data_IF_851324182022
#
_entry.id   IF_851324182022
#
_cell.length_a   1.000
_cell.length_b   1.000
_cell.length_c   1.000
_cell.angle_alpha   90.00
_cell.angle_beta   90.00
_cell.angle_gamma   90.00
#
_symmetry.space_group_name_H-M   'P 1'
#
loop_
_entity.id
_entity.type
_entity.pdbx_description
1 polymer ?
#
# COMPACT_ATOMS: atom_id res chain seq x y z
N UNK A 1 5.31 40.99 -36.18
CA UNK A 1 4.23 39.99 -35.81
C UNK A 1 4.21 39.04 -37.34
N UNK A 2 4.49 37.51 -37.24
CA UNK A 2 4.94 36.87 -38.41
C UNK A 2 3.49 36.30 -38.28
N UNK A 3 2.88 36.51 -39.75
CA UNK A 3 1.39 35.89 -39.91
C UNK A 3 1.53 34.49 -39.69
N UNK A 4 0.69 34.14 -39.58
CA UNK A 4 0.18 32.92 -38.96
C UNK A 4 -0.14 32.39 -40.48
N UNK A 5 0.71 30.98 -40.64
CA UNK A 5 0.59 30.34 -41.93
C UNK A 5 -0.95 29.99 -42.74
N UNK A 6 -1.26 30.07 -43.69
CA UNK A 6 -2.89 29.94 -43.82
C UNK A 6 -3.26 27.88 -44.25
N UNK A 7 -2.48 27.49 -43.87
CA UNK A 7 -2.50 25.88 -43.55
C UNK A 7 -3.08 25.49 -42.80
N UNK A 8 -3.68 26.08 -41.96
CA UNK A 8 -3.66 25.54 -40.44
C UNK A 8 -5.85 25.46 -40.41
N UNK A 9 -6.57 24.85 -41.43
CA UNK A 9 -7.63 24.81 -41.43
C UNK A 9 -8.18 23.64 -42.26
N UNK A 10 -7.38 22.83 -42.54
CA UNK A 10 -7.86 21.30 -43.48
C UNK A 10 -8.20 20.43 -42.90
N UNK A 11 -7.59 20.04 -41.82
CA UNK A 11 -8.21 18.79 -40.42
C UNK A 11 -7.81 19.26 -39.25
N UNK A 12 -8.48 20.14 -38.58
CA UNK A 12 -8.81 20.25 -37.28
C UNK A 12 -9.45 18.80 -36.55
N UNK A 13 -8.54 18.20 -35.78
CA UNK A 13 -9.20 16.89 -35.33
C UNK A 13 -10.39 17.41 -34.67
N UNK A 14 -11.66 16.84 -34.98
CA UNK A 14 -12.67 16.88 -33.58
C UNK A 14 -12.42 16.35 -32.38
N UNK A 15 -13.01 16.80 -31.27
CA UNK A 15 -12.93 16.31 -29.85
C UNK A 15 -12.39 15.16 -29.45
N UNK A 16 -13.81 14.07 -30.01
CA UNK A 16 -13.46 12.86 -29.99
C UNK A 16 -12.03 12.12 -30.85
N UNK A 17 -11.57 12.47 -31.97
CA UNK A 17 -10.44 12.40 -32.35
C UNK A 17 -9.24 12.60 -31.86
N UNK A 18 -9.41 13.79 -31.06
CA UNK A 18 -8.50 14.38 -29.95
C UNK A 18 -8.24 13.21 -28.95
N UNK A 19 -9.24 13.25 -28.56
CA UNK A 19 -9.47 12.51 -27.09
C UNK A 19 -8.99 10.90 -27.33
N UNK A 20 -9.35 9.99 -28.69
CA UNK A 20 -8.60 9.14 -29.25
C UNK A 20 -7.45 9.39 -29.28
N UNK A 21 -6.52 10.11 -29.97
CA UNK A 21 -5.23 10.31 -30.60
C UNK A 21 -4.49 10.03 -29.13
N UNK A 22 -4.58 11.02 -28.26
CA UNK A 22 -4.55 11.45 -26.91
C UNK A 22 -4.16 9.79 -26.06
N UNK A 23 -5.71 8.82 -26.01
CA UNK A 23 -5.40 8.08 -25.44
C UNK A 23 -4.61 7.28 -25.64
N UNK A 24 -4.15 6.78 -27.54
CA UNK A 24 -3.45 5.97 -28.37
C UNK A 24 -1.40 6.34 -27.53
N UNK A 25 -1.41 7.53 -27.70
CA UNK A 25 -0.31 8.56 -27.35
C UNK A 25 0.35 8.34 -25.75
N UNK A 26 -0.46 8.58 -24.73
CA UNK A 26 -0.59 7.95 -23.60
C UNK A 26 -0.82 6.42 -23.15
N UNK A 27 -1.09 5.59 -23.83
CA UNK A 27 -1.05 4.55 -24.19
C UNK A 27 0.72 3.88 -24.32
N UNK A 28 1.17 4.62 -24.85
CA UNK A 28 2.80 4.49 -25.16
C UNK A 28 3.13 4.16 -26.64
N UNK A 29 1.58 4.15 -27.56
CA UNK A 29 1.96 4.42 -28.50
C UNK A 29 2.90 5.37 -29.47
N UNK A 30 3.85 5.00 -30.65
CA UNK A 30 5.24 5.44 -31.49
C UNK A 30 4.23 6.69 -32.27
N UNK A 31 5.03 7.73 -32.69
CA UNK A 31 4.50 8.36 -33.29
C UNK A 31 4.47 8.96 -34.65
N UNK A 32 5.27 7.31 -35.32
CA UNK A 32 4.97 7.18 -36.51
C UNK A 32 3.58 6.09 -36.49
N UNK A 33 3.86 5.18 -35.69
CA UNK A 33 2.02 4.00 -35.85
C UNK A 33 0.97 5.00 -35.77
N UNK A 34 0.65 6.16 -34.67
CA UNK A 34 -0.33 6.93 -34.47
C UNK A 34 -0.50 7.77 -35.69
N UNK A 35 0.69 8.43 -36.73
CA UNK A 35 0.49 8.43 -37.97
C UNK A 35 -0.73 7.82 -39.12
N UNK A 36 0.02 6.16 -39.05
CA UNK A 36 -0.30 5.22 -39.90
C UNK A 36 -1.81 5.18 -39.28
N UNK A 37 -2.13 5.11 -38.34
CA UNK A 37 -3.46 4.82 -37.72
C UNK A 37 -4.86 5.86 -38.16
N UNK A 38 -4.11 6.99 -37.70
CA UNK A 38 -4.73 8.62 -38.14
C UNK A 38 -5.12 8.26 -39.65
N UNK A 39 -4.02 8.59 -40.93
CA UNK A 39 -4.08 7.75 -41.94
C UNK A 39 -5.43 6.95 -42.32
N UNK A 40 -5.51 5.43 -42.16
CA UNK A 40 -6.19 4.46 -41.65
C UNK A 40 -7.12 4.76 -41.34
N UNK A 41 -7.68 5.08 -40.14
CA UNK A 41 -9.25 5.42 -39.40
C UNK A 41 -9.64 6.53 -40.01
N UNK A 42 -9.15 7.50 -40.29
CA UNK A 42 -9.81 8.89 -40.59
C UNK A 42 -9.23 9.55 -41.50
N UNK A 43 -8.30 9.41 -42.51
CA UNK A 43 -8.05 9.50 -44.19
C UNK A 43 -7.31 11.13 -43.56
N UNK A 44 -6.57 11.47 -42.69
CA UNK A 44 -6.11 12.80 -42.31
C UNK A 44 -4.47 12.26 -42.23
N UNK A 45 -3.84 13.25 -43.14
CA UNK A 45 -2.51 13.03 -43.07
C UNK A 45 -1.62 13.68 -41.97
N UNK A 46 -1.63 13.10 -40.96
CA UNK A 46 -0.93 13.98 -39.53
C UNK A 46 0.53 13.58 -39.86
N UNK A 47 1.52 14.58 -40.35
CA UNK A 47 3.05 14.03 -39.64
C UNK A 47 3.32 13.92 -38.79
N UNK A 48 4.39 13.43 -38.33
CA UNK A 48 5.32 13.32 -37.11
C UNK A 48 5.52 14.49 -36.11
N UNK A 49 6.10 15.59 -36.63
CA UNK A 49 5.85 16.95 -36.17
C UNK A 49 4.52 17.48 -35.61
N UNK A 50 3.39 17.01 -36.17
CA UNK A 50 2.54 17.59 -35.75
C UNK A 50 1.86 16.53 -34.85
N UNK A 51 1.54 15.44 -34.84
CA UNK A 51 1.82 14.26 -33.52
C UNK A 51 2.43 14.85 -32.33
N UNK A 52 4.06 15.09 -32.80
CA UNK A 52 4.83 15.67 -31.41
C UNK A 52 4.38 16.70 -31.10
N UNK A 53 3.67 17.87 -31.85
CA UNK A 53 3.10 19.24 -31.10
C UNK A 53 1.85 18.94 -30.12
N UNK A 54 0.99 18.06 -31.02
CA UNK A 54 -0.08 18.10 -30.27
C UNK A 54 -0.08 16.81 -28.99
N UNK A 55 1.54 16.59 -28.70
CA UNK A 55 1.34 15.29 -27.60
C UNK A 55 1.85 17.07 -26.95
N UNK A 56 2.89 17.87 -26.86
CA UNK A 56 3.02 19.06 -25.94
C UNK A 56 2.21 19.55 -25.68
N UNK A 57 1.39 20.14 -26.20
CA UNK A 57 0.32 20.74 -26.22
C UNK A 57 -1.26 20.65 -25.31
N UNK A 58 -1.72 19.46 -25.93
CA UNK A 58 -2.69 18.77 -25.29
C UNK A 58 -2.21 17.57 -24.36
N UNK A 59 -1.69 16.72 -24.76
CA UNK A 59 -1.24 15.51 -24.05
C UNK A 59 -0.58 16.03 -22.46
N UNK A 60 0.62 16.81 -22.84
CA UNK A 60 1.54 17.52 -21.15
C UNK A 60 0.60 17.46 -20.16
N UNK A 61 0.14 18.55 -20.74
CA UNK A 61 -0.89 19.61 -19.56
C UNK A 61 -1.75 18.82 -19.05
N UNK A 62 -2.42 17.66 -19.72
CA UNK A 62 -3.83 16.51 -19.23
C UNK A 62 -2.71 15.66 -18.25
N UNK A 63 -1.88 14.92 -18.63
CA UNK A 63 -0.44 14.24 -17.66
C UNK A 63 -0.04 14.74 -16.50
N UNK A 64 0.48 16.42 -16.58
CA UNK A 64 0.81 16.86 -15.04
C UNK A 64 -0.62 17.75 -14.60
N UNK A 65 -1.62 17.73 -15.11
CA UNK A 65 -2.84 17.87 -14.57
C UNK A 65 -3.36 16.84 -13.45
N UNK A 66 -3.16 15.69 -14.22
CA UNK A 66 -3.54 14.44 -13.47
C UNK A 66 -2.83 13.89 -12.45
N UNK A 67 -1.58 14.26 -12.50
CA UNK A 67 -0.39 14.31 -11.86
C UNK A 67 -0.34 14.80 -10.47
N UNK A 68 -0.92 16.39 -10.72
CA UNK A 68 -1.04 17.03 -9.78
C UNK A 68 -2.11 16.81 -9.13
N UNK A 69 -3.74 16.94 -9.16
CA UNK A 69 -4.65 16.09 -8.62
C UNK A 69 -4.35 14.78 -8.41
N UNK A 70 -3.52 13.62 -8.14
CA UNK A 70 -3.06 12.65 -7.49
C UNK A 70 -2.21 12.77 -6.67
N UNK A 71 -1.15 14.09 -6.54
CA UNK A 71 -0.33 14.37 -5.51
C UNK A 71 -1.44 15.56 -4.79
N UNK A 72 -1.91 16.14 -5.34
CA UNK A 72 -3.19 16.72 -4.29
C UNK A 72 -4.32 15.87 -3.16
N UNK A 73 -4.45 14.58 -3.72
CA UNK A 73 -5.14 14.01 -3.51
C UNK A 73 -4.41 13.28 -2.18
N UNK A 74 -3.07 12.71 -2.39
CA UNK A 74 -1.96 12.10 -1.54
C UNK A 74 -1.20 12.81 -0.71
N UNK A 75 -1.62 14.83 -0.47
CA UNK A 75 -1.38 15.56 0.36
C UNK A 75 -2.67 16.01 1.42
N UNK A 76 -4.14 15.38 0.92
CA UNK A 76 -5.42 15.28 1.53
C UNK A 76 -4.96 14.08 2.48
N UNK A 77 -4.72 12.90 1.93
CA UNK A 77 -4.51 11.64 2.55
C UNK A 77 -4.13 11.59 3.41
N UNK A 78 -2.97 11.94 3.39
CA UNK A 78 -1.88 12.37 4.84
C UNK A 78 -2.15 13.09 5.34
N UNK A 79 -2.86 14.03 5.23
CA UNK A 79 -3.25 15.06 6.36
C UNK A 79 -4.35 14.22 7.02
N UNK A 80 -5.12 13.58 6.86
CA UNK A 80 -6.36 12.52 7.37
C UNK A 80 -5.72 11.34 8.08
N UNK A 81 -4.83 10.86 7.58
CA UNK A 81 -3.99 10.21 7.90
C UNK A 81 -3.26 10.29 9.78
N UNK A 82 -2.73 11.65 9.49
CA UNK A 82 -2.33 12.05 11.01
C UNK A 82 -3.17 12.56 11.50
N UNK A 83 -4.30 12.52 11.21
CA UNK A 83 -5.51 13.15 12.39
C UNK A 83 -6.84 11.69 12.49
N UNK A 84 -6.33 10.59 11.83
CA UNK A 84 -6.99 9.22 12.23
C UNK A 84 -6.08 8.10 11.72
N UNK A 85 -4.74 7.83 12.56
CA UNK A 85 -4.20 6.95 12.42
C UNK A 85 -4.49 5.21 12.02
N UNK A 86 -4.25 4.83 11.44
CA UNK A 86 -5.06 3.09 11.58
C UNK A 86 -6.59 2.92 11.02
N UNK A 87 -6.96 4.39 10.84
CA UNK A 87 -8.26 4.15 9.86
C UNK A 87 -8.73 3.83 8.63
N UNK A 88 -7.41 4.71 7.94
CA UNK A 88 -6.88 4.85 6.99
C UNK A 88 -6.62 3.22 5.65
N UNK A 89 -5.88 2.62 6.75
CA UNK A 89 -5.03 1.47 6.12
C UNK A 89 -6.00 0.30 5.79
N UNK A 90 -7.48 0.35 7.04
CA UNK A 90 -8.66 -0.51 6.90
C UNK A 90 -9.57 -0.09 5.29
N UNK A 91 -9.49 1.19 4.99
CA UNK A 91 -10.69 1.11 4.34
C UNK A 91 -9.54 1.20 3.14
N UNK A 92 -8.60 1.16 2.93
CA UNK A 92 -7.72 0.98 1.28
C UNK A 92 -7.13 -0.54 1.60
N UNK A 93 -7.44 -1.64 2.45
CA UNK A 93 -7.85 -2.80 2.24
C UNK A 93 -8.88 -3.28 1.91
N UNK A 94 -9.93 -2.69 2.57
CA UNK A 94 -11.54 -2.87 1.55
C UNK A 94 -11.27 -2.58 0.37
N UNK A 95 -10.87 -1.61 -0.08
CA UNK A 95 -10.67 -0.64 -1.33
C UNK A 95 -10.21 -1.66 -2.61
N UNK A 96 -8.88 -2.26 -1.73
CA UNK A 96 -8.01 -3.25 -2.55
C UNK A 96 -8.76 -4.34 -2.72
N UNK A 97 -9.95 -4.86 -1.33
CA UNK A 97 -10.69 -6.02 -1.97
C UNK A 97 -11.74 -5.85 -2.69
N UNK A 98 -12.35 -4.84 -2.79
CA UNK A 98 -13.64 -4.56 -3.44
C UNK A 98 -13.00 -4.68 -4.87
N UNK A 99 -11.80 -3.98 -5.47
CA UNK A 99 -11.16 -3.90 -6.42
C UNK A 99 -10.47 -5.68 -6.92
N UNK A 100 -10.23 -6.12 -6.05
CA UNK A 100 -9.85 -7.31 -6.35
C UNK A 100 -11.52 -8.26 -7.07
N UNK A 101 -12.30 -7.80 -6.07
CA UNK A 101 -14.02 -8.80 -6.61
C UNK A 101 -14.28 -8.06 -7.97
N UNK A 102 -14.26 -6.69 -8.42
CA UNK A 102 -14.79 -6.50 -9.05
C UNK A 102 -14.23 -6.85 -10.44
N UNK A 103 -12.29 -7.19 -10.40
CA UNK A 103 -11.22 -7.73 -11.38
C UNK A 103 -11.77 -9.19 -11.91
N UNK A 104 -12.06 -9.70 -10.26
CA UNK A 104 -12.19 -10.80 -10.82
C UNK A 104 -13.47 -11.50 -11.26
N UNK A 105 -14.30 -10.54 -11.18
CA UNK A 105 -15.68 -10.90 -11.72
C UNK A 105 -15.98 -10.66 -13.54
N UNK A 106 -14.99 -9.67 -14.33
CA UNK A 106 -14.61 -9.58 -15.12
C UNK A 106 -14.36 -10.36 -15.93
N UNK A 107 -15.32 -11.14 -17.15
CA UNK A 107 -14.85 -12.07 -17.84
C UNK A 107 -13.21 -12.27 -18.68
N UNK A 108 -13.63 -10.47 -18.87
CA UNK A 108 -11.71 -10.12 -19.84
C UNK A 108 -10.61 -9.83 -18.57
N UNK A 109 -11.11 -9.99 -17.60
CA UNK A 109 -10.04 -9.71 -16.63
C UNK A 109 -8.75 -10.36 -17.42
N UNK A 110 -7.23 -9.67 -16.95
CA UNK A 110 -6.17 -10.48 -16.97
C UNK A 110 -5.35 -11.15 -15.88
N UNK A 111 -5.36 -12.62 -16.36
CA UNK A 111 -4.90 -13.45 -15.13
C UNK A 111 -4.11 -12.87 -13.98
N UNK A 112 -3.21 -12.06 -14.61
CA UNK A 112 -2.03 -11.89 -13.72
C UNK A 112 -2.63 -10.62 -12.73
N UNK A 113 -3.44 -9.63 -13.42
CA UNK A 113 -4.20 -8.53 -12.38
C UNK A 113 -5.10 -9.00 -11.40
N UNK A 114 -5.84 -9.98 -11.36
CA UNK A 114 -6.22 -11.09 -10.40
C UNK A 114 -5.29 -11.42 -9.32
N UNK A 115 -3.89 -11.99 -10.17
CA UNK A 115 -2.87 -12.64 -9.26
C UNK A 115 -2.51 -11.41 -8.20
N UNK A 116 -2.22 -10.61 -8.93
CA UNK A 116 -1.66 -9.62 -8.08
C UNK A 116 -2.37 -8.78 -7.21
N UNK A 117 -4.00 -8.69 -7.52
CA UNK A 117 -5.00 -8.02 -6.52
C UNK A 117 -5.12 -9.12 -4.90
N UNK A 118 -5.34 -10.94 -5.24
CA UNK A 118 -5.41 -11.36 -4.24
C UNK A 118 -4.08 -11.61 -3.91
N UNK A 119 -2.74 -11.60 -4.04
CA UNK A 119 -1.82 -11.11 -3.40
C UNK A 119 -1.51 -10.54 -2.14
N UNK A 120 -1.52 -9.60 -2.32
CA UNK A 120 -1.46 -8.19 -1.59
C UNK A 120 -2.75 -8.69 -0.69
N UNK A 121 -3.76 -8.89 -0.68
CA UNK A 121 -4.71 -9.42 0.22
C UNK A 121 -4.33 -10.46 1.23
N UNK A 122 -3.64 -11.45 0.43
CA UNK A 122 -3.25 -12.75 1.24
C UNK A 122 -2.08 -12.53 2.16
N UNK A 123 -1.20 -11.46 1.79
CA UNK A 123 -0.32 -10.69 2.47
C UNK A 123 -0.41 -9.53 3.55
N UNK A 124 -1.98 -8.91 3.37
CA UNK A 124 -2.00 -8.00 4.38
C UNK A 124 -2.71 -9.06 5.57
N UNK A 125 -3.23 -10.13 5.47
CA UNK A 125 -4.14 -11.24 6.31
C UNK A 125 -2.96 -12.10 6.96
N UNK A 126 -1.73 -12.19 6.43
CA UNK A 126 -0.87 -12.82 6.81
C UNK A 126 0.10 -11.69 7.91
N UNK A 127 0.39 -10.60 7.69
CA UNK A 127 0.47 -9.50 8.67
C UNK A 127 0.00 -9.49 9.58
N UNK A 128 -1.68 -9.35 9.73
CA UNK A 128 -2.33 -9.34 10.38
C UNK A 128 -2.57 -10.50 11.75
N UNK A 129 -2.29 -11.98 11.13
CA UNK A 129 -2.01 -13.00 11.72
C UNK A 129 -0.59 -12.97 12.44
N UNK A 130 0.75 -12.39 12.05
CA UNK A 130 1.51 -12.33 12.50
C UNK A 130 1.68 -11.37 13.61
N UNK A 131 0.70 -10.02 13.82
CA UNK A 131 0.93 -9.20 14.69
C UNK A 131 0.03 -10.07 15.78
N UNK A 132 -1.42 -10.77 15.66
CA UNK A 132 -2.15 -11.73 16.85
C UNK A 132 -0.98 -12.23 17.54
N UNK A 133 0.03 -13.23 16.64
CA UNK A 133 0.66 -14.00 17.20
C UNK A 133 1.52 -13.30 18.20
N UNK A 134 2.64 -12.38 17.77
CA UNK A 134 3.49 -11.56 18.24
C UNK A 134 2.69 -10.69 19.49
N UNK A 135 1.22 -10.30 19.25
CA UNK A 135 0.64 -9.86 20.46
C UNK A 135 0.30 -10.97 21.78
N UNK A 136 0.31 -12.18 21.38
CA UNK A 136 0.30 -13.52 22.28
C UNK A 136 1.34 -13.65 23.31
N UNK A 137 2.64 -13.73 22.25
CA UNK A 137 3.61 -14.45 22.53
C UNK A 137 4.50 -12.81 23.29
N UNK A 138 3.71 -11.97 23.29
CA UNK A 138 3.96 -10.42 24.33
C UNK A 138 3.44 -10.93 25.51
N UNK A 139 2.26 -11.41 25.69
CA UNK A 139 1.19 -11.75 26.48
C UNK A 139 2.13 -12.78 27.46
N UNK A 140 2.21 -13.46 27.02
CA UNK A 140 2.72 -14.95 27.43
C UNK A 140 4.16 -14.77 28.08
N UNK A 141 5.02 -13.70 27.80
CA UNK A 141 5.86 -13.39 28.28
C UNK A 141 5.72 -12.51 29.27
N UNK A 142 5.04 -11.98 29.19
CA UNK A 142 4.84 -10.76 30.89
C UNK A 142 4.06 -11.94 31.66
N UNK A 143 3.25 -12.48 31.74
CA UNK A 143 2.88 -13.75 32.23
C UNK A 143 3.94 -14.27 32.91
N UNK A 144 5.17 -15.47 32.20
CA UNK A 144 6.30 -15.62 32.22
C UNK A 144 6.86 -14.43 33.74
N UNK A 145 7.05 -13.36 32.84
CA UNK A 145 8.05 -12.45 34.04
C UNK A 145 7.37 -12.30 35.29
N UNK A 146 5.89 -12.23 35.80
CA UNK A 146 5.38 -12.07 36.15
C UNK A 146 5.07 -13.22 37.29
N UNK A 147 5.54 -14.35 37.04
CA UNK A 147 5.97 -16.10 37.53
C UNK A 147 6.85 -15.72 38.29
N UNK A 148 8.04 -15.10 37.52
CA UNK A 148 9.28 -15.13 37.94
C UNK A 148 9.60 -14.09 39.50
N UNK A 149 8.64 -13.00 39.01
CA UNK A 149 8.82 -11.97 40.13
C UNK A 149 8.05 -12.68 41.31
N UNK A 150 7.07 -13.11 41.30
CA UNK A 150 6.28 -13.55 42.30
C UNK A 150 7.08 -14.40 43.19
N UNK A 151 7.88 -15.65 42.70
CA UNK A 151 9.08 -16.88 43.02
C UNK A 151 9.89 -16.00 43.58
N UNK A 152 10.69 -15.09 43.04
CA UNK A 152 12.02 -14.09 43.71
C UNK A 152 11.31 -13.81 44.86
N UNK A 153 9.96 -13.14 44.50
CA UNK A 153 9.48 -12.11 45.83
C UNK A 153 9.14 -13.44 46.96
N UNK A 154 8.70 -14.48 46.99
CA UNK A 154 8.17 -15.51 47.53
C UNK A 154 9.69 -16.07 48.31
N UNK A 155 10.79 -16.42 47.40
CA UNK A 155 12.04 -17.06 48.16
C UNK A 155 12.80 -15.75 49.29
N UNK A 156 12.53 -14.54 49.06
CA UNK A 156 13.08 -13.53 49.33
C UNK A 156 12.43 -13.34 50.74
N UNK A 157 11.63 -13.81 50.79
CA UNK A 157 10.34 -13.74 52.08
C UNK A 157 10.47 -14.88 52.91
N UNK A 158 11.05 -16.33 52.24
CA UNK A 158 11.62 -17.24 53.10
C UNK A 158 12.96 -16.58 53.71
N UNK A 159 13.88 -16.22 52.92
CA UNK A 159 15.11 -15.78 53.28
C UNK A 159 14.89 -14.95 54.39
N UNK A 160 14.33 -14.23 54.15
CA UNK A 160 14.09 -13.31 55.32
C UNK A 160 14.09 -13.75 56.80
N UNK A 161 12.55 -14.71 56.81
CA UNK A 161 12.27 -15.17 58.15
C UNK A 161 13.29 -16.44 58.42
N UNK A 162 14.21 -16.62 57.55
CA UNK A 162 15.27 -17.58 58.60
C UNK A 162 16.37 -16.80 58.99
N UNK A 163 16.62 -15.38 58.56
CA UNK A 163 17.33 -14.58 58.80
C UNK A 163 17.28 -14.35 60.23
N UNK A 164 15.82 -14.30 60.44
CA UNK A 164 14.96 -13.42 62.01
C UNK A 164 15.19 -15.00 63.16
N UNK A 165 15.48 -15.81 62.98
CA UNK A 165 15.39 -17.48 63.24
C UNK A 165 16.33 -18.28 63.76
N UNK A 166 17.27 -17.33 63.18
CA UNK A 166 19.29 -17.75 63.78
C UNK A 166 19.40 -18.42 62.74
N UNK A 167 19.17 -18.70 61.94
CA UNK A 167 20.59 -19.90 60.53
C UNK A 167 19.66 -20.64 59.85
N UNK A 168 20.08 -21.04 58.46
CA UNK A 168 19.40 -21.40 57.54
C UNK A 168 18.95 -22.90 57.91
N UNK A 169 17.77 -23.65 57.75
CA UNK A 169 17.88 -24.54 58.36
C UNK A 169 17.21 -25.50 57.14
N UNK A 170 17.86 -27.05 57.68
CA UNK A 170 17.58 -27.76 55.84
C UNK A 170 16.11 -27.65 55.33
N UNK A 171 15.20 -27.46 56.16
CA UNK A 171 13.78 -27.77 55.69
C UNK A 171 13.84 -26.21 54.86
N UNK A 172 14.80 -24.97 55.15
CA UNK A 172 13.99 -23.87 54.73
C UNK A 172 14.87 -23.73 53.13
N UNK A 173 15.98 -24.98 53.32
CA UNK A 173 16.69 -24.99 51.89
C UNK A 173 15.75 -25.17 51.32
N UNK A 174 15.16 -26.38 51.46
CA UNK A 174 14.86 -27.41 51.03
C UNK A 174 13.08 -26.58 49.95
N UNK A 175 12.78 -25.45 50.77
CA UNK A 175 11.93 -24.44 50.52
C UNK A 175 12.16 -23.75 49.26
N UNK A 176 13.64 -22.88 49.36
CA UNK A 176 14.30 -22.16 48.96
C UNK A 176 13.94 -22.73 47.30
N UNK A 177 15.26 -24.31 47.42
CA UNK A 177 15.07 -24.79 46.76
C UNK A 177 13.25 -25.32 45.29
N UNK A 178 12.66 -25.57 46.27
CA UNK A 178 11.10 -25.71 45.80
C UNK A 178 10.54 -24.23 44.85
N UNK A 179 11.20 -23.28 45.89
CA UNK A 179 10.41 -21.78 44.69
C UNK A 179 11.14 -21.41 43.84
N UNK A 180 12.33 -21.90 43.93
CA UNK A 180 13.42 -22.01 42.55
C UNK A 180 13.32 -22.99 41.52
N UNK A 181 12.24 -23.91 42.13
CA UNK A 181 12.44 -25.26 40.75
C UNK A 181 11.09 -25.49 40.02
N UNK A 182 10.29 -23.66 40.33
CA UNK A 182 9.86 -23.46 38.82
C UNK A 182 9.99 -23.09 37.75
N UNK A 183 11.70 -23.33 37.92
CA UNK A 183 12.77 -22.98 36.36
C UNK A 183 12.45 -24.17 35.45
#
# INVERSE_FOLDING_TARGET
MKKPRKDRSEHALTEAQEAQLAEWLLSGMGYIQASELIQKEWGIRMGKNAIMRFYHEICTPAVLARRARAAQMSRALEDDMRRRPGSFDKATIELVAQKAFEISADPNAKPDDVRNLVSLILKIRDQELAEKKLALDTERLQLEIKKYQDAIAAAQREIASVKSSGGITPETLQKIEQALKLI
#
